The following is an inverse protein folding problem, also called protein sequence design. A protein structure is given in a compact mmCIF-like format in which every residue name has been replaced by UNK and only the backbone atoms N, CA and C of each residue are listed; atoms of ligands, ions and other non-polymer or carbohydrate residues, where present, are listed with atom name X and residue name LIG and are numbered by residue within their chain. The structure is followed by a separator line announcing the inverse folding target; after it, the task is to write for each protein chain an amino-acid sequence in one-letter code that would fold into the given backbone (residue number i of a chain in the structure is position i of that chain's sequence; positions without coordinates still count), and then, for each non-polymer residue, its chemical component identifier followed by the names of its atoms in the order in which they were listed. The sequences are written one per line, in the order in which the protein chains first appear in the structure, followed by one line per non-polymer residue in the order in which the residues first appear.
data_IF_083548276406
#
_entry.id   IF_083548276406
#
_cell.length_a   1.000
_cell.length_b   1.000
_cell.length_c   1.000
_cell.angle_alpha   90.00
_cell.angle_beta   90.00
_cell.angle_gamma   90.00
#
_symmetry.space_group_name_H-M   'P 1'
#
loop_
_entity.id
_entity.type
_entity.pdbx_description
1 polymer ?
#
# COMPACT_ATOMS: atom_id res chain seq x y z
N UNK A 1 38.52 -10.28 13.59
CA UNK A 1 37.58 -11.09 13.62
C UNK A 1 36.66 -10.25 13.91
N UNK A 2 36.35 -9.01 13.37
CA UNK A 2 35.38 -8.09 13.46
C UNK A 2 34.51 -7.70 12.52
N UNK A 3 32.91 -8.55 13.00
CA UNK A 3 31.69 -8.72 11.85
C UNK A 3 31.00 -7.42 11.88
N UNK A 4 31.52 -6.13 11.40
CA UNK A 4 31.06 -5.01 11.16
C UNK A 4 29.80 -5.25 10.50
N UNK A 5 28.89 -5.40 11.53
CA UNK A 5 27.28 -5.28 10.96
C UNK A 5 26.93 -3.72 10.79
N UNK A 6 26.74 -3.97 9.10
CA UNK A 6 26.24 -2.25 8.31
C UNK A 6 24.94 -2.21 8.73
N UNK A 7 24.92 -1.25 10.11
CA UNK A 7 23.19 -1.02 10.39
C UNK A 7 23.17 0.37 9.42
N UNK A 8 21.83 0.30 9.07
CA UNK A 8 20.96 1.01 8.07
C UNK A 8 20.69 2.23 8.89
N UNK A 9 21.64 3.09 9.16
CA UNK A 9 21.48 4.47 10.26
C UNK A 9 20.06 5.14 9.81
N UNK A 10 19.50 5.11 8.48
CA UNK A 10 18.67 6.06 8.02
C UNK A 10 17.36 5.15 7.98
N UNK A 11 17.16 4.05 8.39
CA UNK A 11 16.02 3.16 8.27
C UNK A 11 15.13 3.89 9.38
N UNK A 12 14.03 4.70 8.70
CA UNK A 12 12.45 5.45 9.81
C UNK A 12 12.11 4.17 10.53
N UNK A 13 11.45 4.33 11.53
CA UNK A 13 10.86 3.83 12.46
C UNK A 13 10.18 4.33 12.77
N UNK A 14 8.59 3.66 13.16
CA UNK A 14 7.33 4.35 13.21
C UNK A 14 6.71 5.25 14.42
N UNK A 15 6.67 5.61 15.30
CA UNK A 15 6.71 6.48 16.80
C UNK A 15 5.56 5.80 16.93
N UNK A 16 4.80 4.54 16.63
CA UNK A 16 3.89 3.95 17.42
C UNK A 16 3.36 3.02 16.32
N UNK A 17 3.26 1.80 17.06
CA UNK A 17 1.94 0.83 16.91
C UNK A 17 0.82 0.14 16.41
N UNK A 18 0.83 1.32 15.21
CA UNK A 18 -0.99 1.00 15.09
C UNK A 18 -1.13 0.00 13.45
N UNK A 19 -2.55 -0.39 14.24
CA UNK A 19 -2.92 -1.30 12.68
C UNK A 19 -2.82 -0.42 11.23
N UNK A 20 -2.02 -0.87 10.61
CA UNK A 20 -1.51 0.27 9.51
C UNK A 20 -2.91 -0.55 8.56
N UNK A 21 -3.35 0.94 7.95
CA UNK A 21 -3.96 1.63 6.76
C UNK A 21 -3.20 2.18 5.92
N UNK A 22 -2.82 1.30 4.43
CA UNK A 22 -2.24 2.20 3.47
C UNK A 22 -3.16 2.40 2.24
N UNK A 23 -3.32 3.56 2.17
CA UNK A 23 -4.00 4.08 0.57
C UNK A 23 -3.30 4.86 -0.15
N UNK A 24 -3.12 3.69 -1.54
CA UNK A 24 -2.03 4.26 -3.04
C UNK A 24 -3.14 5.07 -3.43
N UNK A 25 -2.77 6.50 -4.06
CA UNK A 25 -3.42 7.02 -4.67
C UNK A 25 -3.02 7.56 -6.17
N UNK A 26 -3.25 7.62 -7.03
CA UNK A 26 -2.43 7.97 -8.16
C UNK A 26 -3.01 7.26 -9.44
N UNK A 27 -1.83 7.41 -10.25
CA UNK A 27 -1.92 6.37 -11.70
C UNK A 27 -0.71 4.95 -11.70
N UNK A 28 -0.77 4.77 -12.85
CA UNK A 28 0.55 3.40 -12.50
C UNK A 28 1.35 3.13 -11.78
N UNK A 29 2.08 4.17 -11.35
CA UNK A 29 3.03 4.51 -10.30
C UNK A 29 2.52 4.02 -9.24
N UNK A 30 1.26 4.28 -9.12
CA UNK A 30 0.86 3.71 -7.82
C UNK A 30 0.25 2.57 -7.21
N UNK A 31 -0.17 2.13 -8.74
CA UNK A 31 -0.88 0.42 -8.98
C UNK A 31 0.32 0.15 -9.08
N UNK A 32 1.65 -0.09 -9.30
CA UNK A 32 2.57 -0.89 -9.37
C UNK A 32 3.24 -0.59 -8.02
N UNK A 33 3.33 0.18 -7.15
CA UNK A 33 3.40 -0.08 -5.31
C UNK A 33 2.60 -0.48 -5.04
N UNK A 34 1.26 -0.34 -5.45
CA UNK A 34 0.26 -1.57 -4.34
C UNK A 34 -0.21 -2.72 -4.37
N UNK A 35 0.38 -3.30 -5.81
CA UNK A 35 0.69 -4.50 -6.30
C UNK A 35 2.03 -5.05 -5.70
N UNK A 36 3.13 -4.33 -5.56
CA UNK A 36 4.64 -4.93 -5.24
C UNK A 36 4.43 -5.41 -3.65
N UNK A 37 3.55 -4.20 -3.09
CA UNK A 37 3.38 -4.39 -1.25
C UNK A 37 2.22 -5.39 -0.89
N UNK A 38 1.50 -5.61 -1.86
CA UNK A 38 0.42 -7.37 -1.75
C UNK A 38 1.12 -8.08 -2.03
N UNK A 39 2.03 -8.50 -3.24
CA UNK A 39 2.90 -9.08 -3.10
C UNK A 39 3.51 -9.67 -2.21
N UNK A 40 4.52 -8.85 -1.47
CA UNK A 40 5.58 -8.99 -0.80
C UNK A 40 4.66 -9.64 0.50
N UNK A 41 3.50 -8.73 1.21
CA UNK A 41 2.93 -9.71 2.19
C UNK A 41 2.58 -11.08 2.21
N UNK A 42 1.38 -11.58 0.35
CA UNK A 42 1.05 -12.48 -0.35
C UNK A 42 2.27 -13.36 0.17
N UNK A 43 3.77 -13.47 -0.25
CA UNK A 43 4.75 -13.80 -0.14
C UNK A 43 5.17 -14.12 1.20
N UNK A 44 5.17 -13.50 2.17
CA UNK A 44 5.59 -13.73 3.41
C UNK A 44 4.74 -14.96 3.96
N UNK A 45 3.36 -14.61 3.68
CA UNK A 45 1.99 -15.46 4.29
C UNK A 45 1.32 -16.01 3.08
N UNK A 46 1.20 -17.06 2.27
CA UNK A 46 0.87 -17.52 1.06
C UNK A 46 -0.63 -17.72 1.71
N UNK A 47 -0.73 -18.47 3.09
CA UNK A 47 -2.13 -18.85 3.56
C UNK A 47 -2.79 -18.15 3.95
N UNK A 48 -2.71 -16.60 4.11
CA UNK A 48 -3.74 -15.90 4.56
C UNK A 48 -4.60 -15.53 3.95
N UNK A 49 -5.76 -15.36 4.92
CA UNK A 49 -6.87 -15.13 3.80
C UNK A 49 -7.29 -13.49 3.33
N UNK A 50 -7.64 -12.89 2.52
CA UNK A 50 -7.46 -11.96 2.09
C UNK A 50 -8.95 -11.81 1.38
N UNK A 51 -9.57 -10.34 1.48
CA UNK A 51 -10.83 -10.13 0.70
C UNK A 51 -10.60 -8.34 -0.19
N UNK A 52 -10.56 -8.84 -1.44
CA UNK A 52 -10.53 -7.96 -2.39
C UNK A 52 -11.82 -7.18 -3.02
N UNK A 53 -12.05 -6.55 -2.72
CA UNK A 53 -13.51 -5.66 -2.67
C UNK A 53 -12.75 -4.47 -4.17
N UNK A 54 -13.60 -4.19 -5.30
CA UNK A 54 -13.41 -3.42 -6.10
C UNK A 54 -14.68 -2.41 -6.27
N UNK A 55 -14.44 -1.00 -6.14
CA UNK A 55 -15.87 0.00 -6.26
C UNK A 55 -15.17 1.02 -7.13
N UNK A 56 -15.43 1.03 -8.30
CA UNK A 56 -15.07 2.53 -9.08
C UNK A 56 -14.22 2.40 -9.73
N UNK A 57 -13.37 3.30 -9.35
CA UNK A 57 -11.65 3.51 -9.10
C UNK A 57 -11.24 2.88 -7.79
N UNK A 58 -11.83 2.67 -6.43
CA UNK A 58 -11.29 2.43 -5.06
C UNK A 58 -10.98 0.54 -5.43
N UNK A 59 -9.40 -0.12 -5.03
CA UNK A 59 -9.66 -1.40 -5.07
C UNK A 59 -9.07 -1.13 -3.64
N UNK A 60 -10.21 -2.27 -2.63
CA UNK A 60 -9.77 -2.24 -1.15
C UNK A 60 -9.23 -3.49 -1.14
N UNK A 61 -7.52 -4.04 -0.73
CA UNK A 61 -7.46 -5.55 -0.49
C UNK A 61 -7.34 -5.67 1.27
N UNK A 62 -7.95 -6.10 1.91
CA UNK A 62 -8.40 -6.90 3.21
C UNK A 62 -7.65 -8.03 3.65
N UNK A 63 -6.81 -7.87 4.17
CA UNK A 63 -6.03 -9.31 4.90
C UNK A 63 -6.53 -9.39 6.80
N UNK A 64 -7.50 -10.62 6.66
CA UNK A 64 -8.67 -11.12 7.88
C UNK A 64 -7.83 -11.36 8.83
N UNK A 65 -6.34 -12.16 9.19
CA UNK A 65 -6.00 -12.35 10.00
C UNK A 65 -4.98 -11.07 10.57
N UNK A 66 -4.87 -9.93 10.50
CA UNK A 66 -3.97 -9.23 10.51
C UNK A 66 -4.92 -7.53 10.92
N UNK A 67 -5.88 -7.61 10.53
CA UNK A 67 -6.88 -6.63 10.29
C UNK A 67 -6.15 -5.22 9.36
N UNK A 68 -5.16 -5.61 8.26
CA UNK A 68 -4.63 -4.82 7.48
C UNK A 68 -5.11 -4.36 6.30
N UNK A 69 -5.89 -3.45 6.16
CA UNK A 69 -6.35 -2.76 4.63
C UNK A 69 -5.18 -2.07 4.00
N UNK A 70 -4.91 -2.38 2.96
CA UNK A 70 -4.32 -1.95 1.86
C UNK A 70 -5.39 -1.34 0.46
N UNK A 71 -5.11 -0.25 -0.14
CA UNK A 71 -6.18 0.54 -0.31
C UNK A 71 -5.64 1.14 -1.73
N UNK A 72 -6.75 1.35 -3.14
CA UNK A 72 -6.11 1.85 -4.61
C UNK A 72 -6.72 2.77 -4.71
N UNK A 73 -6.40 3.95 -4.68
CA UNK A 73 -7.65 4.92 -5.46
C UNK A 73 -7.29 5.15 -6.69
N UNK A 74 -7.23 5.09 -7.98
CA UNK A 74 -7.39 5.31 -9.14
C UNK A 74 -7.97 6.46 -9.57
N UNK A 75 -7.12 7.43 -9.08
CA UNK A 75 -7.28 8.74 -9.63
C UNK A 75 -5.32 9.53 -9.57
N UNK A 76 -5.72 10.38 -10.86
CA UNK A 76 -4.86 10.59 -11.64
C UNK A 76 -4.47 11.69 -11.43
N UNK A 77 -5.19 12.34 -10.70
CA UNK A 77 -4.76 13.93 -9.81
C UNK A 77 -5.52 13.89 -8.70
N UNK A 78 -4.44 14.99 -7.71
CA UNK A 78 -5.48 14.68 -6.43
C UNK A 78 -5.93 15.82 -6.24
N UNK A 79 -6.21 16.81 -7.50
CA UNK A 79 -7.24 17.84 -7.62
C UNK A 79 -7.86 17.69 -8.54
N UNK A 80 -9.28 18.66 -7.90
CA UNK A 80 -10.22 17.77 -9.24
C UNK A 80 -10.32 18.97 -10.47
N UNK A 81 -10.34 17.87 -11.77
CA UNK A 81 -10.50 18.67 -12.80
C UNK A 81 -11.56 19.18 -13.36
N UNK A 82 -11.65 20.75 -13.53
CA UNK A 82 -12.98 21.46 -13.77
C UNK A 82 -12.44 21.58 -15.64
N UNK A 83 -13.24 21.38 -16.30
CA UNK A 83 -13.47 21.55 -17.66
C UNK A 83 -14.71 22.55 -17.68
N UNK A 84 -12.78 23.69 -18.19
CA UNK A 84 -13.89 25.02 -18.89
C UNK A 84 -14.56 24.30 -20.12
N UNK A 85 -15.65 24.68 -20.36
CA UNK A 85 -15.87 24.60 -21.50
C UNK A 85 -16.29 25.52 -22.46
N UNK A 86 -15.58 25.34 -23.57
CA UNK A 86 -15.14 26.94 -24.67
C UNK A 86 -16.57 26.33 -25.66
#
# INVERSE_FOLDING_TARGET
MDNQTMSIKNRWQPTSCQIPRVLFVGDLLSLNQWQSLTCMIHKSRPEAKYNLVKIGGLSELKFLEYDVSIMLSRNAFLVDIVLEGS
#
